data_IF_031317022224
#
_entry.id   IF_031317022224
#
_cell.length_a   1.000
_cell.length_b   1.000
_cell.length_c   1.000
_cell.angle_alpha   90.00
_cell.angle_beta   90.00
_cell.angle_gamma   90.00
#
_symmetry.space_group_name_H-M   'P 1'
#
loop_
_entity.id
_entity.type
_entity.pdbx_description
1 polymer ?
#
# COMPACT_ATOMS: atom_id res chain seq x y z
N UNK A 1 -4.14 -21.33 -15.15
CA UNK A 1 -4.46 -20.61 -14.07
C UNK A 1 -4.88 -21.27 -12.56
N UNK A 2 -5.12 -19.68 -11.37
CA UNK A 2 -5.30 -21.06 -10.21
C UNK A 2 -6.02 -20.61 -9.31
N UNK A 3 -6.94 -20.37 -8.49
CA UNK A 3 -7.51 -20.10 -7.82
C UNK A 3 -7.34 -18.77 -6.63
N UNK A 4 -8.41 -18.00 -6.65
CA UNK A 4 -8.38 -17.17 -5.61
C UNK A 4 -9.62 -17.04 -4.53
N UNK A 5 -8.77 -17.27 -2.86
CA UNK A 5 -9.43 -18.09 -2.27
C UNK A 5 -10.03 -16.48 -1.12
N UNK A 6 -11.20 -16.61 -0.94
CA UNK A 6 -11.99 -15.70 0.11
C UNK A 6 -12.61 -16.28 1.32
N UNK A 7 -12.51 -15.42 2.00
CA UNK A 7 -13.21 -15.80 3.03
C UNK A 7 -14.45 -14.61 3.34
N UNK A 8 -15.86 -15.42 3.65
CA UNK A 8 -17.20 -14.72 2.97
C UNK A 8 -17.21 -13.38 4.18
N UNK A 9 -16.45 -13.42 4.89
CA UNK A 9 -16.91 -12.17 6.05
C UNK A 9 -15.63 -11.48 5.92
N UNK A 10 -14.72 -11.84 5.97
CA UNK A 10 -12.84 -11.08 5.77
C UNK A 10 -12.60 -10.91 5.02
N UNK A 11 -13.26 -10.95 3.49
CA UNK A 11 -12.87 -10.62 2.01
C UNK A 11 -11.63 -12.03 1.26
N UNK A 12 -11.03 -11.38 0.17
CA UNK A 12 -10.07 -12.33 0.12
C UNK A 12 -8.62 -12.36 0.40
N UNK A 13 -7.92 -13.10 0.71
CA UNK A 13 -6.56 -13.20 1.32
C UNK A 13 -5.77 -12.01 0.94
N UNK A 14 -5.54 -11.89 -0.11
CA UNK A 14 -5.06 -11.38 -1.09
C UNK A 14 -5.25 -9.56 -0.69
N UNK A 15 -6.81 -8.99 -0.16
CA UNK A 15 -6.87 -7.71 -0.34
C UNK A 15 -7.00 -7.86 1.38
N UNK A 16 -7.04 -8.86 2.23
CA UNK A 16 -6.92 -8.99 3.29
C UNK A 16 -5.14 -8.67 3.90
N UNK A 17 -4.08 -8.75 3.41
CA UNK A 17 -2.95 -8.75 3.12
C UNK A 17 -2.37 -7.53 2.85
N UNK A 18 -2.74 -7.05 1.33
CA UNK A 18 -2.64 -5.82 0.72
C UNK A 18 -2.61 -4.75 1.53
N UNK A 19 -4.04 -4.91 2.64
CA UNK A 19 -4.67 -3.64 3.21
C UNK A 19 -4.03 -3.54 5.00
N UNK A 20 -3.26 -4.91 5.11
CA UNK A 20 -2.49 -5.20 6.49
C UNK A 20 -1.30 -4.10 5.97
N UNK A 21 -0.55 -4.86 4.96
CA UNK A 21 0.74 -4.30 4.68
C UNK A 21 1.20 -2.63 4.35
N UNK A 22 -0.12 -2.26 3.60
CA UNK A 22 -0.12 -0.50 3.33
C UNK A 22 -0.63 -0.02 4.63
N UNK A 23 -1.40 -0.64 5.92
CA UNK A 23 -1.21 0.30 6.78
C UNK A 23 0.00 0.23 7.87
N UNK A 24 0.92 -1.12 7.49
CA UNK A 24 1.91 -1.47 8.73
C UNK A 24 2.97 -0.30 7.84
N UNK A 25 3.16 -0.90 6.50
CA UNK A 25 4.60 -0.45 5.81
C UNK A 25 4.46 0.47 4.42
N UNK A 26 3.51 1.54 4.90
CA UNK A 26 3.14 1.89 3.08
C UNK A 26 3.69 3.83 2.64
N UNK A 27 4.60 3.94 4.01
CA UNK A 27 5.16 5.25 4.51
C UNK A 27 6.69 5.05 4.44
N UNK A 28 6.67 3.73 4.68
CA UNK A 28 8.55 3.33 5.10
C UNK A 28 9.02 2.82 3.96
N UNK A 29 7.83 1.81 2.90
CA UNK A 29 8.74 0.96 2.19
C UNK A 29 8.64 1.35 0.58
N UNK A 30 8.92 1.02 -0.30
CA UNK A 30 8.75 1.01 -1.76
C UNK A 30 7.61 0.13 -2.05
N UNK A 31 6.51 -0.04 -2.66
CA UNK A 31 5.67 -0.81 -3.24
C UNK A 31 6.07 -2.17 -3.90
N UNK A 32 7.54 -2.15 -4.26
CA UNK A 32 7.56 -3.75 -4.65
C UNK A 32 7.90 -4.58 -3.48
N UNK A 33 8.39 -3.79 -2.48
CA UNK A 33 8.93 -4.30 -1.17
C UNK A 33 7.85 -4.60 -0.69
N UNK A 34 6.59 -3.88 -0.53
CA UNK A 34 5.39 -4.08 0.35
C UNK A 34 4.71 -5.40 -0.30
N UNK A 35 4.76 -4.88 -1.63
CA UNK A 35 4.23 -5.86 -2.48
C UNK A 35 4.89 -7.72 -2.15
N UNK A 36 5.72 -7.55 -2.04
CA UNK A 36 7.02 -8.58 -1.67
C UNK A 36 5.87 -9.70 -0.08
N UNK A 37 6.28 -8.58 0.69
CA UNK A 37 5.20 -8.75 2.20
C UNK A 37 4.08 -9.28 2.53
N UNK A 38 3.07 -8.84 1.27
CA UNK A 38 1.77 -9.30 0.62
C UNK A 38 1.34 -10.54 0.62
N UNK A 39 3.00 -10.60 -0.39
CA UNK A 39 2.79 -12.11 -1.28
C UNK A 39 3.31 -12.92 0.04
N UNK A 40 4.37 -12.60 0.96
CA UNK A 40 4.83 -13.33 1.94
C UNK A 40 3.54 -13.95 3.08
N UNK A 41 2.80 -12.63 3.19
CA UNK A 41 1.90 -13.04 4.68
C UNK A 41 0.46 -14.07 3.54
N UNK A 42 0.23 -13.59 2.21
CA UNK A 42 -0.55 -14.67 1.59
C UNK A 42 -0.14 -16.50 1.43
N UNK A 43 0.95 -16.51 1.44
CA UNK A 43 1.61 -17.84 1.31
C UNK A 43 1.80 -18.41 2.40
N UNK A 44 2.42 -17.51 3.67
CA UNK A 44 2.71 -18.25 4.73
C UNK A 44 0.98 -18.67 5.79
N UNK A 45 0.60 -16.99 5.83
CA UNK A 45 -0.45 -17.26 7.28
C UNK A 45 -1.88 -18.10 6.42
N UNK A 46 -2.07 -17.62 5.36
CA UNK A 46 -3.29 -18.35 4.85
C UNK A 46 -3.14 -19.87 4.19
N UNK A 47 -4.28 -20.51 4.53
CA UNK A 47 -4.97 -21.84 4.50
C UNK A 47 -6.54 -21.97 4.26
N UNK A 48 -6.47 -22.83 2.62
CA UNK A 48 -7.83 -22.86 2.35
C UNK A 48 -8.76 -23.90 3.56
N UNK A 49 -9.52 -23.67 3.98
CA UNK A 49 -10.51 -24.70 5.12
C UNK A 49 -12.15 -25.32 4.37
N UNK A 50 -11.94 -26.72 3.81
CA UNK A 50 -13.04 -26.99 3.14
C UNK A 50 -12.78 -28.28 3.50
N UNK A 51 -13.55 -28.72 4.74
CA UNK A 51 -13.14 -29.91 5.55
C UNK A 51 -14.00 -31.55 4.41
N UNK A 52 -15.02 -30.82 4.06
CA UNK A 52 -15.99 -31.91 3.46
C UNK A 52 -15.50 -31.87 1.96
N UNK A 53 -14.60 -31.47 1.61
CA UNK A 53 -13.48 -31.16 0.20
C UNK A 53 -12.40 -31.75 0.29
N UNK A 54 -11.63 -32.92 0.23
CA UNK A 54 -10.31 -33.06 0.14
C UNK A 54 -9.63 -32.65 -0.34
N UNK A 55 -10.02 -32.39 -2.01
CA UNK A 55 -8.95 -31.29 -2.99
C UNK A 55 -9.24 -29.97 -2.75
N UNK A 56 -9.78 -29.50 -2.29
CA UNK A 56 -10.19 -28.00 -1.61
C UNK A 56 -9.65 -27.46 -0.38
N UNK A 57 -9.49 -28.83 0.51
CA UNK A 57 -9.21 -28.48 1.85
C UNK A 57 -7.40 -28.46 2.09
N UNK A 58 -6.67 -27.32 2.98
CA UNK A 58 -5.46 -27.16 3.13
C UNK A 58 -4.98 -26.73 1.92
N UNK A 59 -5.36 -25.88 0.76
CA UNK A 59 -4.63 -25.21 -0.65
C UNK A 59 -4.06 -23.71 0.26
N UNK A 60 -2.74 -24.02 -0.18
CA UNK A 60 -2.49 -22.59 -0.58
C UNK A 60 -2.37 -21.45 -2.08
N UNK A 61 -2.01 -20.43 -1.53
CA UNK A 61 -2.13 -19.33 -2.68
C UNK A 61 -0.92 -18.69 -2.38
N UNK A 62 -0.50 -18.05 -3.74
CA UNK A 62 0.97 -16.93 -3.85
C UNK A 62 0.38 -15.78 -4.85
N UNK A 63 0.13 -14.41 -4.46
CA UNK A 63 0.29 -13.55 -5.74
C UNK A 63 1.15 -13.80 -6.65
N UNK A 64 0.59 -12.93 -7.91
CA UNK A 64 1.39 -13.06 -8.75
C UNK A 64 1.77 -11.25 -9.01
N UNK A 65 3.14 -10.58 -9.15
CA UNK A 65 3.54 -9.54 -9.24
C UNK A 65 4.58 -9.21 -10.71
N UNK A 66 3.37 -8.61 -11.30
CA UNK A 66 4.48 -8.38 -12.58
C UNK A 66 4.01 -6.77 -12.88
N UNK A 67 5.58 -5.95 -13.06
CA UNK A 67 5.95 -4.83 -12.84
C UNK A 67 6.64 -4.41 -14.40
N UNK A 68 6.29 -3.07 -14.55
CA UNK A 68 6.90 -2.29 -15.95
C UNK A 68 7.77 -1.49 -14.75
N UNK A 69 7.83 -0.99 -13.86
CA UNK A 69 8.24 0.16 -12.74
C UNK A 69 10.03 0.85 -13.50
N UNK A 70 10.02 1.58 -13.76
CA UNK A 70 11.32 1.99 -14.04
C UNK A 70 12.03 3.00 -13.06
N UNK A 71 11.14 3.08 -11.79
CA UNK A 71 11.40 3.73 -10.53
C UNK A 71 10.59 3.60 -9.93
N UNK A 72 11.45 3.38 -8.41
CA UNK A 72 10.75 3.28 -7.17
C UNK A 72 9.63 3.73 -6.81
N UNK A 73 8.72 3.56 -6.46
CA UNK A 73 7.10 4.14 -6.07
C UNK A 73 7.38 4.09 -4.12
N UNK A 74 7.10 5.23 -3.72
CA UNK A 74 7.24 5.38 -2.26
C UNK A 74 5.78 6.12 -1.68
N UNK A 75 5.58 6.10 -0.73
CA UNK A 75 4.02 7.02 -0.17
C UNK A 75 4.56 7.88 0.69
N UNK A 76 5.06 8.60 0.18
CA UNK A 76 5.66 9.75 1.14
C UNK A 76 4.60 10.50 1.47
N UNK A 77 4.51 11.04 2.98
CA UNK A 77 3.69 12.16 3.09
C UNK A 77 4.07 13.62 2.32
N UNK A 78 3.58 14.76 2.11
CA UNK A 78 3.42 15.73 1.74
C UNK A 78 4.06 16.01 3.18
N UNK A 79 5.28 16.93 2.12
CA UNK A 79 5.84 17.76 3.91
C UNK A 79 5.27 19.12 3.95
N UNK A 80 4.43 18.80 4.85
CA UNK A 80 3.76 20.62 5.35
C UNK A 80 4.63 21.94 5.26
N UNK A 81 5.95 21.68 5.66
CA UNK A 81 6.68 22.37 5.38
C UNK A 81 7.26 23.27 4.14
N UNK A 82 6.63 22.49 3.10
CA UNK A 82 6.54 23.49 1.68
C UNK A 82 5.61 24.57 1.77
N UNK A 83 4.47 23.93 1.79
CA UNK A 83 3.33 24.89 2.22
C UNK A 83 3.13 26.03 2.95
N UNK A 84 4.09 25.93 4.08
CA UNK A 84 4.43 27.09 5.27
C UNK A 84 4.76 28.03 4.86
N UNK A 85 6.12 27.20 4.08
CA UNK A 85 6.84 28.42 3.62
C UNK A 85 6.53 29.15 2.45
N UNK A 86 5.97 28.31 1.41
CA UNK A 86 5.40 29.53 0.57
C UNK A 86 4.05 30.55 0.75
N UNK A 87 3.38 30.30 1.74
CA UNK A 87 2.60 31.45 2.35
C UNK A 87 3.37 33.08 3.27
N UNK A 88 4.48 31.97 3.86
CA UNK A 88 4.79 32.75 4.26
C UNK A 88 5.90 33.81 3.78
N UNK A 89 6.39 33.58 2.64
CA UNK A 89 7.00 33.92 0.94
C UNK A 89 5.99 35.47 0.80
N UNK A 90 4.65 35.00 0.33
CA UNK A 90 3.70 35.56 -0.30
C UNK A 90 3.03 36.24 1.21
N UNK A 91 2.98 36.44 1.72
CA UNK A 91 2.84 37.55 2.91
C UNK A 91 4.11 38.37 2.81
N UNK A 92 4.81 38.31 2.70
CA UNK A 92 6.49 39.38 2.69
C UNK A 92 6.68 39.68 1.44
N UNK A 93 5.76 39.23 0.42
CA UNK A 93 5.96 40.01 -0.77
C UNK A 93 4.99 41.08 -1.10
N UNK A 94 3.78 40.45 -0.33
CA UNK A 94 2.71 41.61 -0.51
C UNK A 94 3.34 43.02 0.78
N UNK A 95 3.76 42.82 1.86
CA UNK A 95 4.23 43.85 2.66
C UNK A 95 4.78 44.80 2.47
N UNK A 96 5.70 44.11 1.16
CA UNK A 96 6.88 44.86 0.79
C UNK A 96 6.29 46.14 -0.23
N UNK A 97 5.47 45.72 -1.39
CA UNK A 97 4.68 46.47 -2.21
C UNK A 97 3.91 47.70 -1.33
N UNK A 98 3.29 47.25 -0.36
CA UNK A 98 2.14 48.24 0.21
C UNK A 98 3.21 49.14 1.34
N UNK A 99 4.32 49.32 1.51
CA UNK A 99 5.56 50.31 2.27
C UNK A 99 6.23 50.73 1.32
N UNK A 100 5.92 50.62 -0.11
CA UNK A 100 6.56 51.56 -1.02
C UNK A 100 5.73 52.71 -1.61
N UNK A 101 4.74 53.38 -1.21
CA UNK A 101 4.24 54.41 -1.48
C UNK A 101 3.87 55.33 -0.65
#
# INVERSE_FOLDING_TARGET
>A
GFYSWRNTTNGSWFIQALTAELKESGTMYDLLTILTFVSRRVAIDFESRVPDNSTMDKQKQIPCVTSMLTRLIKFSPKSDNLINSVEDIQQTVTKKEVNKN
#
